data_IF_715915491395
#
_entry.id   IF_715915491395
#
_cell.length_a   1.000
_cell.length_b   1.000
_cell.length_c   1.000
_cell.angle_alpha   90.00
_cell.angle_beta   90.00
_cell.angle_gamma   90.00
#
_symmetry.space_group_name_H-M   'P 1'
#
loop_
_entity.id
_entity.type
_entity.pdbx_description
1 polymer ?
#
# COMPACT_ATOMS: atom_id res chain seq x y z
N UNK A 1 44.68 -50.16 3.17
CA UNK A 1 44.63 -50.83 1.81
C UNK A 1 43.71 -52.29 1.35
N UNK A 2 42.49 -52.13 1.28
CA UNK A 2 41.61 -53.36 0.38
C UNK A 2 42.03 -54.32 -0.19
N UNK A 3 42.86 -53.66 -1.16
CA UNK A 3 43.75 -55.22 -1.82
C UNK A 3 42.93 -54.23 -3.12
N UNK A 4 42.62 -53.24 -3.59
CA UNK A 4 41.63 -52.88 -5.26
C UNK A 4 43.10 -52.79 -6.38
N UNK A 5 44.43 -51.95 -5.65
CA UNK A 5 45.35 -51.55 -6.38
C UNK A 5 45.38 -49.47 -6.74
N UNK A 6 44.19 -49.23 -6.05
CA UNK A 6 43.73 -47.85 -6.26
C UNK A 6 44.90 -47.40 -4.63
N UNK A 7 44.93 -45.99 -4.51
CA UNK A 7 45.52 -45.60 -3.17
C UNK A 7 44.41 -45.41 -2.12
N UNK A 8 44.14 -45.60 -0.98
CA UNK A 8 43.56 -45.04 0.48
C UNK A 8 43.25 -43.84 0.63
N UNK A 9 43.79 -42.58 -0.40
CA UNK A 9 43.24 -41.28 -0.41
C UNK A 9 42.28 -41.26 -1.32
N UNK A 10 41.74 -42.14 -2.09
CA UNK A 10 40.58 -41.83 -3.35
C UNK A 10 39.77 -42.77 -3.19
N UNK A 11 39.85 -43.59 -1.09
CA UNK A 11 38.26 -44.40 -1.25
C UNK A 11 37.43 -43.64 -0.95
N UNK A 12 36.11 -43.70 -1.11
CA UNK A 12 34.86 -43.26 -1.27
C UNK A 12 33.56 -44.81 -0.97
N UNK A 13 34.22 -45.13 0.64
CA UNK A 13 33.57 -45.87 1.47
C UNK A 13 31.98 -46.54 1.30
N UNK A 14 31.22 -45.67 1.05
CA UNK A 14 29.99 -45.53 1.33
C UNK A 14 29.02 -44.75 0.19
N UNK A 15 29.91 -44.50 -1.40
CA UNK A 15 29.63 -44.17 -2.44
C UNK A 15 28.79 -43.23 -2.67
N UNK A 16 29.45 -41.56 -1.79
CA UNK A 16 28.39 -40.55 -1.94
C UNK A 16 29.16 -39.59 -2.70
N UNK A 17 29.82 -39.83 -3.65
CA UNK A 17 30.50 -39.05 -4.22
C UNK A 17 31.72 -37.99 -3.59
N UNK A 18 31.64 -38.03 -2.16
CA UNK A 18 33.39 -37.54 -0.92
C UNK A 18 34.44 -38.50 -1.00
N UNK A 19 35.69 -38.54 -0.83
CA UNK A 19 36.76 -39.15 -0.37
C UNK A 19 36.36 -39.18 1.12
N UNK A 20 36.52 -40.49 1.73
CA UNK A 20 36.74 -40.90 3.26
C UNK A 20 37.38 -39.71 4.22
N UNK A 21 39.10 -39.04 3.32
CA UNK A 21 39.60 -37.96 4.16
C UNK A 21 38.78 -36.68 3.91
N UNK A 22 37.74 -36.33 3.23
CA UNK A 22 37.32 -35.14 3.65
C UNK A 22 35.82 -35.01 4.07
N UNK A 23 35.16 -36.91 4.27
CA UNK A 23 34.31 -36.95 4.51
C UNK A 23 33.29 -37.20 6.22
N UNK A 24 32.76 -36.13 6.26
CA UNK A 24 32.33 -36.15 7.99
C UNK A 24 31.55 -37.64 8.34
N UNK A 25 31.05 -38.04 7.78
CA UNK A 25 30.88 -40.03 7.44
C UNK A 25 31.11 -40.91 6.66
N UNK A 26 31.74 -41.15 7.05
CA UNK A 26 33.15 -42.28 5.91
C UNK A 26 32.18 -43.56 5.74
N UNK A 27 31.02 -43.96 6.00
CA UNK A 27 30.67 -45.21 6.38
C UNK A 27 28.78 -44.66 5.77
N UNK A 28 28.53 -43.84 6.00
CA UNK A 28 27.27 -43.63 5.70
C UNK A 28 27.05 -42.13 4.65
N UNK A 29 26.31 -42.84 3.51
CA UNK A 29 26.06 -42.06 2.83
C UNK A 29 25.56 -40.35 3.23
N UNK A 30 26.23 -38.99 2.67
CA UNK A 30 25.74 -37.71 3.16
C UNK A 30 26.64 -36.59 2.49
N UNK A 31 26.13 -37.02 1.19
CA UNK A 31 26.50 -35.86 0.40
C UNK A 31 26.66 -34.54 0.80
N UNK A 32 25.62 -34.10 1.07
CA UNK A 32 25.75 -32.80 2.00
C UNK A 32 26.52 -32.32 2.98
N UNK A 33 26.85 -32.93 3.88
CA UNK A 33 27.74 -33.27 4.63
C UNK A 33 27.47 -31.94 5.86
N UNK A 34 26.34 -32.20 6.37
CA UNK A 34 25.81 -31.52 7.05
C UNK A 34 26.74 -31.78 8.49
N UNK A 35 26.44 -31.00 9.33
CA UNK A 35 27.31 -30.77 10.80
C UNK A 35 26.67 -30.16 11.61
N UNK A 36 25.83 -30.07 12.42
CA UNK A 36 24.77 -28.97 12.88
C UNK A 36 25.88 -28.69 13.98
N UNK A 37 26.82 -29.09 14.71
CA UNK A 37 27.26 -28.67 15.77
C UNK A 37 28.85 -28.18 15.49
N UNK A 38 29.30 -29.03 14.43
CA UNK A 38 30.67 -28.24 14.05
C UNK A 38 31.66 -29.63 14.66
N UNK A 39 31.40 -29.95 15.56
CA UNK A 39 32.59 -31.41 16.20
C UNK A 39 33.13 -32.38 15.29
N UNK A 40 32.92 -32.36 14.23
CA UNK A 40 33.96 -33.26 12.58
C UNK A 40 32.86 -34.44 13.03
N UNK A 41 31.98 -34.70 13.44
CA UNK A 41 31.36 -36.11 13.06
C UNK A 41 29.64 -35.16 12.22
N UNK A 42 29.77 -35.76 10.97
CA UNK A 42 28.38 -35.21 10.51
C UNK A 42 26.79 -36.17 10.72
N UNK A 43 25.69 -35.03 10.84
CA UNK A 43 23.96 -35.34 11.22
C UNK A 43 23.80 -36.97 11.00
N UNK A 44 24.34 -37.39 9.82
CA UNK A 44 23.69 -38.94 8.97
C UNK A 44 24.55 -40.41 10.00
N UNK A 45 25.88 -39.46 10.52
CA UNK A 45 26.07 -40.56 11.82
C UNK A 45 26.61 -40.14 13.41
N UNK A 46 26.05 -39.00 13.62
CA UNK A 46 26.43 -38.55 14.82
C UNK A 46 25.35 -39.00 15.95
N UNK A 47 24.72 -39.17 17.24
CA UNK A 47 23.70 -39.58 17.48
C UNK A 47 23.37 -38.62 18.37
N UNK A 48 23.83 -37.30 18.36
CA UNK A 48 23.77 -36.04 19.24
C UNK A 48 24.12 -34.60 18.39
N UNK A 49 22.94 -34.88 17.40
CA UNK A 49 23.17 -33.59 16.63
C UNK A 49 23.89 -32.54 16.66
N UNK A 50 23.45 -31.69 17.43
CA UNK A 50 23.55 -30.19 18.02
C UNK A 50 24.46 -30.40 19.60
N UNK A 51 24.86 -31.31 20.06
CA UNK A 51 25.54 -31.64 21.48
C UNK A 51 24.94 -30.76 22.44
N UNK A 52 23.84 -30.77 22.41
CA UNK A 52 23.27 -30.21 23.81
C UNK A 52 23.19 -31.39 24.83
N UNK A 53 22.94 -33.16 24.81
CA UNK A 53 23.32 -33.82 25.70
C UNK A 53 22.24 -34.86 25.63
N UNK A 54 21.49 -34.21 24.83
CA UNK A 54 19.92 -35.35 24.85
C UNK A 54 20.11 -35.95 22.76
N UNK A 55 19.87 -37.23 22.78
CA UNK A 55 20.53 -38.39 21.77
C UNK A 55 19.20 -37.42 20.82
N UNK A 56 19.66 -37.81 19.37
CA UNK A 56 18.38 -37.25 18.29
C UNK A 56 16.88 -37.78 18.56
N UNK A 57 17.16 -39.25 18.94
CA UNK A 57 15.62 -40.21 18.92
C UNK A 57 15.01 -39.90 20.20
N UNK A 58 15.19 -38.98 21.29
CA UNK A 58 14.98 -38.22 22.33
C UNK A 58 14.52 -36.94 22.57
N UNK A 59 15.25 -36.18 21.33
CA UNK A 59 15.52 -34.82 21.11
C UNK A 59 14.11 -34.27 20.56
N UNK A 60 13.79 -33.76 20.67
CA UNK A 60 12.78 -32.66 19.95
C UNK A 60 12.89 -31.28 19.04
N UNK A 61 14.51 -31.06 18.70
CA UNK A 61 15.24 -30.06 18.33
C UNK A 61 16.46 -30.74 17.75
N UNK A 62 16.49 -31.83 17.14
CA UNK A 62 17.74 -32.81 16.79
C UNK A 62 18.83 -32.30 16.59
N UNK A 63 18.52 -30.65 16.07
CA UNK A 63 19.56 -29.85 15.10
C UNK A 63 19.76 -28.25 15.63
N UNK A 64 19.54 -28.32 16.80
CA UNK A 64 18.83 -27.18 17.44
C UNK A 64 19.23 -26.87 19.15
N UNK A 65 20.11 -26.51 20.00
CA UNK A 65 20.35 -26.79 21.26
C UNK A 65 19.31 -26.43 21.77
N UNK A 66 18.62 -27.58 22.87
CA UNK A 66 17.28 -27.39 23.25
C UNK A 66 17.00 -28.00 24.65
N UNK A 67 18.05 -28.07 25.69
CA UNK A 67 18.53 -28.97 27.22
C UNK A 67 16.92 -28.91 27.76
N UNK A 68 16.33 -28.03 27.66
CA UNK A 68 15.15 -27.79 28.14
C UNK A 68 13.77 -28.56 27.89
N UNK A 69 13.69 -29.22 26.36
CA UNK A 69 13.29 -29.79 25.65
C UNK A 69 11.38 -29.12 25.87
N UNK A 70 11.44 -27.86 26.04
CA UNK A 70 10.04 -27.45 25.67
C UNK A 70 9.37 -27.46 24.48
N UNK A 71 7.97 -27.98 24.71
CA UNK A 71 6.99 -28.47 23.41
C UNK A 71 5.75 -27.61 24.15
N UNK A 72 5.27 -26.86 23.68
CA UNK A 72 4.74 -25.43 24.16
C UNK A 72 2.87 -25.80 24.15
N UNK A 73 2.86 -26.23 22.39
CA UNK A 73 1.55 -26.72 21.70
C UNK A 73 1.64 -28.09 21.69
N UNK A 74 2.40 -29.05 21.93
CA UNK A 74 2.21 -30.44 21.42
C UNK A 74 2.05 -31.24 20.76
N UNK A 75 3.16 -30.69 19.72
CA UNK A 75 3.27 -31.85 18.27
C UNK A 75 4.22 -32.48 18.66
N UNK A 76 4.97 -32.43 19.35
CA UNK A 76 6.24 -33.07 19.38
C UNK A 76 8.04 -32.73 18.61
N UNK A 77 7.38 -31.42 18.17
CA UNK A 77 8.61 -30.45 18.04
C UNK A 77 9.04 -29.43 19.05
N UNK A 78 10.01 -29.32 19.27
CA UNK A 78 10.47 -28.23 20.03
C UNK A 78 10.11 -26.48 19.85
N UNK A 79 9.78 -25.68 21.03
CA UNK A 79 9.50 -24.18 20.87
C UNK A 79 11.16 -23.62 20.52
N UNK A 80 12.37 -24.38 20.10
CA UNK A 80 13.38 -24.04 19.94
C UNK A 80 13.79 -23.86 18.33
N UNK A 81 13.16 -24.65 17.63
CA UNK A 81 12.92 -24.76 16.22
C UNK A 81 12.13 -24.95 15.42
N UNK A 82 10.62 -24.63 16.00
CA UNK A 82 9.56 -24.93 15.48
C UNK A 82 9.10 -23.61 14.80
N UNK A 83 8.19 -23.90 13.92
CA UNK A 83 7.72 -23.14 12.65
C UNK A 83 6.68 -23.78 12.20
N UNK A 84 5.81 -23.73 13.04
CA UNK A 84 4.33 -24.31 12.62
C UNK A 84 3.62 -24.62 11.28
N UNK A 85 3.84 -22.97 10.52
CA UNK A 85 3.20 -22.77 9.55
C UNK A 85 4.11 -23.12 8.34
N UNK A 86 5.51 -22.86 8.38
CA UNK A 86 6.39 -23.56 7.85
C UNK A 86 6.61 -21.86 6.75
N UNK A 87 6.79 -20.96 7.25
CA UNK A 87 6.69 -19.71 6.61
C UNK A 87 8.11 -18.73 6.81
N UNK A 88 9.05 -19.74 7.85
CA UNK A 88 10.43 -19.32 7.74
C UNK A 88 11.19 -18.50 8.94
N UNK A 89 9.58 -17.95 9.90
CA UNK A 89 9.87 -17.64 10.91
C UNK A 89 9.36 -18.68 12.18
N UNK A 90 10.15 -18.40 13.09
CA UNK A 90 10.06 -19.52 14.38
C UNK A 90 8.81 -18.97 15.46
N UNK A 91 8.19 -19.52 15.42
CA UNK A 91 6.62 -19.81 16.69
C UNK A 91 7.27 -18.91 17.73
N UNK A 92 8.09 -18.76 18.25
CA UNK A 92 8.96 -17.88 19.78
C UNK A 92 8.74 -16.46 19.19
N UNK A 93 8.69 -16.06 17.88
CA UNK A 93 9.05 -14.22 17.30
C UNK A 93 8.12 -14.53 16.19
N UNK A 94 7.02 -15.33 15.70
CA UNK A 94 6.17 -14.94 14.99
C UNK A 94 5.27 -14.12 15.05
N UNK A 95 4.63 -13.03 14.86
CA UNK A 95 2.96 -12.61 15.28
C UNK A 95 1.66 -13.68 14.69
N UNK A 96 1.93 -14.46 13.50
CA UNK A 96 0.54 -15.03 13.37
C UNK A 96 1.36 -16.76 13.18
N UNK A 97 2.09 -17.41 14.44
CA UNK A 97 2.74 -18.73 14.19
C UNK A 97 1.91 -20.05 14.10
N UNK A 98 0.35 -19.91 13.57
CA UNK A 98 0.36 -20.52 12.72
C UNK A 98 -0.66 -20.44 11.38
N UNK A 99 -0.21 -19.12 10.71
CA UNK A 99 -0.85 -18.67 9.69
C UNK A 99 0.48 -17.61 8.45
N UNK A 100 0.76 -18.63 7.91
CA UNK A 100 2.09 -17.84 6.94
C UNK A 100 2.30 -16.80 6.59
N UNK A 101 2.91 -15.70 7.43
CA UNK A 101 3.31 -14.21 7.36
C UNK A 101 4.64 -14.16 7.36
N UNK A 102 5.71 -14.16 6.03
CA UNK A 102 7.12 -14.31 6.58
C UNK A 102 7.25 -13.32 6.70
N UNK A 103 6.41 -11.96 6.25
CA UNK A 103 7.07 -10.44 6.47
C UNK A 103 6.46 -9.63 7.52
N UNK A 104 5.78 -10.25 8.33
CA UNK A 104 5.55 -10.26 9.72
C UNK A 104 5.07 -8.75 9.95
N UNK A 105 4.06 -8.42 8.97
CA UNK A 105 3.66 -7.29 8.89
C UNK A 105 2.55 -6.77 10.17
N UNK A 106 2.83 -6.06 11.14
CA UNK A 106 1.80 -5.28 12.21
C UNK A 106 1.27 -4.32 12.03
N UNK A 107 0.10 -4.08 11.35
CA UNK A 107 -0.74 -2.48 11.03
C UNK A 107 -0.81 -1.31 11.98
N UNK A 108 -1.34 -2.10 13.04
CA UNK A 108 -1.39 -1.47 14.34
C UNK A 108 -0.48 -1.03 15.66
N UNK A 109 0.62 -2.18 15.60
CA UNK A 109 1.33 -2.78 16.37
C UNK A 109 0.89 -3.12 17.71
N UNK A 110 0.00 -3.97 17.91
CA UNK A 110 -0.91 -4.70 18.96
C UNK A 110 -0.19 -6.14 19.45
N UNK A 111 0.83 -6.70 17.84
CA UNK A 111 1.68 -7.97 18.58
C UNK A 111 0.61 -9.31 17.63
N UNK A 112 -0.20 -9.04 17.24
CA UNK A 112 -0.74 -10.05 16.15
C UNK A 112 -0.71 -9.23 14.79
N UNK A 113 -0.68 -10.35 13.97
CA UNK A 113 -0.02 -9.82 12.55
C UNK A 113 -1.27 -9.56 11.45
N UNK A 114 -1.30 -8.67 10.33
CA UNK A 114 -2.09 -8.46 9.86
C UNK A 114 -2.58 -9.98 9.05
N UNK A 115 -1.86 -10.89 9.37
CA UNK A 115 -2.30 -12.31 8.24
C UNK A 115 -3.36 -13.09 9.59
N UNK A 116 -3.12 -12.86 10.83
CA UNK A 116 -4.27 -13.15 11.58
C UNK A 116 -5.17 -12.82 12.20
N UNK A 117 -4.69 -11.58 12.34
CA UNK A 117 -5.79 -10.53 13.27
C UNK A 117 -7.13 -10.28 12.06
N UNK A 118 -8.23 -10.01 13.16
CA UNK A 118 -9.64 -9.87 12.41
C UNK A 118 -9.67 -8.70 11.88
N UNK A 119 -8.97 -7.20 12.59
CA UNK A 119 -9.30 -5.98 12.85
C UNK A 119 -7.55 -5.39 12.65
N UNK A 120 -6.98 -5.55 11.45
CA UNK A 120 -5.40 -5.27 11.18
C UNK A 120 -5.32 -3.90 11.65
N UNK A 121 -6.28 -2.82 11.80
CA UNK A 121 -5.83 -1.78 11.91
C UNK A 121 -6.41 -1.09 13.11
N UNK A 122 -7.24 -1.71 13.95
CA UNK A 122 -7.79 -1.41 15.35
C UNK A 122 -8.57 0.05 15.00
N UNK A 123 -9.61 -0.21 14.09
CA UNK A 123 -10.30 0.81 13.42
C UNK A 123 -11.56 0.64 13.96
N UNK A 124 -11.90 -0.51 14.68
CA UNK A 124 -13.18 -0.91 15.33
C UNK A 124 -14.14 -2.12 14.06
N UNK A 125 -14.06 -1.69 13.00
CA UNK A 125 -14.66 -2.57 11.48
C UNK A 125 -13.46 -4.35 11.50
N UNK A 126 -14.07 -5.18 11.09
CA UNK A 126 -13.45 -6.07 11.22
C UNK A 126 -13.01 -5.96 9.16
N UNK A 127 -11.73 -6.54 9.06
CA UNK A 127 -11.18 -6.99 7.94
C UNK A 127 -12.35 -7.38 7.04
N UNK A 128 -12.98 -8.21 7.34
CA UNK A 128 -14.27 -8.88 6.15
C UNK A 128 -15.37 -7.68 5.87
N UNK A 129 -15.54 -6.57 6.91
CA UNK A 129 -16.50 -5.51 6.57
C UNK A 129 -15.48 -4.09 6.11
N UNK A 130 -14.17 -4.05 6.36
CA UNK A 130 -13.10 -2.55 5.63
C UNK A 130 -13.27 -2.29 4.67
N UNK A 131 -13.31 -1.41 4.19
CA UNK A 131 -12.73 -0.99 3.05
C UNK A 131 -11.29 -0.18 2.92
N UNK A 132 -10.89 -0.38 3.69
CA UNK A 132 -9.12 -0.04 4.28
C UNK A 132 -9.03 -0.77 5.08
N UNK A 133 -8.57 -1.89 4.79
CA UNK A 133 -8.06 -3.13 5.89
C UNK A 133 -6.47 -2.81 6.88
N UNK A 134 -6.05 -2.01 6.14
CA UNK A 134 -4.68 -1.63 7.07
C UNK A 134 -4.66 0.02 7.45
N UNK A 135 -5.59 1.01 7.22
CA UNK A 135 -4.97 2.14 7.08
C UNK A 135 -6.71 2.93 8.63
N UNK A 136 -6.69 3.61 9.10
CA UNK A 136 -7.70 3.29 10.07
C UNK A 136 -8.96 4.48 9.89
N UNK A 137 -10.07 3.97 9.36
CA UNK A 137 -10.84 4.99 8.98
C UNK A 137 -12.55 4.54 8.93
N UNK A 138 -12.73 4.77 10.71
CA UNK A 138 -13.76 4.06 11.19
C UNK A 138 -15.67 4.67 10.87
N UNK A 139 -15.35 5.96 9.87
CA UNK A 139 -16.47 6.67 8.89
C UNK A 139 -16.62 5.75 7.59
N UNK A 140 -15.76 4.84 6.89
CA UNK A 140 -15.66 3.86 5.91
C UNK A 140 -16.34 4.41 4.45
N UNK A 141 -15.77 6.04 4.44
CA UNK A 141 -16.26 6.80 3.25
C UNK A 141 -15.66 5.85 2.24
N UNK A 142 -16.62 6.30 1.19
CA UNK A 142 -16.16 5.66 -0.15
C UNK A 142 -16.85 6.77 -1.53
N UNK A 143 -15.93 7.20 -1.69
CA UNK A 143 -16.70 8.29 -2.33
C UNK A 143 -17.22 8.01 -3.92
N UNK A 144 -16.61 7.51 -4.53
CA UNK A 144 -16.66 6.89 -5.66
C UNK A 144 -17.54 5.62 -6.00
N UNK A 145 -17.43 4.52 -4.98
CA UNK A 145 -18.35 3.56 -4.67
C UNK A 145 -17.44 2.91 -4.93
N UNK A 146 -16.17 1.95 -5.45
CA UNK A 146 -15.28 1.44 -6.17
C UNK A 146 -15.01 0.11 -4.87
N UNK A 147 -15.25 0.62 -3.70
CA UNK A 147 -14.85 0.02 -2.75
C UNK A 147 -13.62 -0.21 -2.21
N UNK A 148 -12.73 0.49 -2.40
CA UNK A 148 -11.60 1.35 -1.79
C UNK A 148 -12.35 2.28 -0.92
N UNK A 149 -11.73 2.60 0.03
CA UNK A 149 -12.42 3.68 1.34
C UNK A 149 -11.03 4.89 1.02
N UNK A 150 -11.56 5.87 1.32
CA UNK A 150 -10.98 7.44 0.92
C UNK A 150 -9.91 7.41 1.56
N UNK A 151 -9.65 6.89 2.63
CA UNK A 151 -8.32 6.48 3.27
C UNK A 151 -7.36 6.27 2.86
N UNK A 152 -7.52 4.85 2.00
CA UNK A 152 -6.80 4.13 1.70
C UNK A 152 -6.85 3.46 0.24
N UNK A 153 -7.62 4.87 -0.65
CA UNK A 153 -7.69 5.04 -1.95
C UNK A 153 -6.95 6.51 -2.38
N UNK A 154 -6.01 5.97 -3.78
CA UNK A 154 -5.20 7.03 -4.27
C UNK A 154 -5.95 8.05 -5.25
N UNK A 155 -7.14 7.96 -5.51
CA UNK A 155 -8.03 8.48 -6.46
C UNK A 155 -9.72 8.27 -6.23
N UNK A 156 -9.80 9.29 -4.85
CA UNK A 156 -11.14 9.26 -4.35
C UNK A 156 -12.75 9.39 -5.10
N UNK A 157 -12.65 10.04 -6.05
CA UNK A 157 -13.82 10.17 -7.25
C UNK A 157 -13.26 9.50 -8.46
N UNK A 158 -12.60 9.32 -8.62
CA UNK A 158 -11.60 8.26 -10.07
C UNK A 158 -11.55 8.99 -11.29
N UNK A 159 -11.23 10.10 -11.12
CA UNK A 159 -11.16 10.96 -12.75
C UNK A 159 -9.99 11.12 -13.38
N UNK A 160 -9.20 10.09 -12.57
CA UNK A 160 -8.16 9.92 -13.03
C UNK A 160 -6.76 10.50 -12.56
N UNK A 161 -6.99 11.25 -11.96
CA UNK A 161 -5.63 12.04 -10.86
C UNK A 161 -5.50 11.64 -9.45
N UNK A 162 -4.48 11.49 -9.29
CA UNK A 162 -4.60 10.66 -7.73
C UNK A 162 -4.85 12.19 -6.54
N UNK A 163 -5.23 11.62 -5.59
CA UNK A 163 -5.53 12.97 -4.54
C UNK A 163 -4.71 13.78 -4.61
N UNK A 164 -3.25 13.41 -4.39
CA UNK A 164 -2.11 14.49 -3.90
C UNK A 164 -1.65 15.35 -5.15
N UNK A 165 -2.23 15.12 -6.81
CA UNK A 165 -2.45 16.44 -7.47
C UNK A 165 -3.79 16.68 -8.01
N UNK A 166 -4.69 16.63 -7.26
CA UNK A 166 -5.95 16.72 -7.69
C UNK A 166 -6.52 18.12 -7.08
N UNK A 167 -7.07 19.28 -7.87
CA UNK A 167 -7.38 20.21 -6.85
C UNK A 167 -8.80 20.17 -6.75
N UNK A 168 -9.41 18.98 -7.02
CA UNK A 168 -11.19 18.72 -6.36
C UNK A 168 -11.10 17.09 -6.23
N UNK A 169 -10.19 16.23 -4.94
CA UNK A 169 -10.28 15.12 -4.61
C UNK A 169 -11.37 14.66 -4.65
N UNK A 170 -12.60 15.03 -4.47
CA UNK A 170 -14.01 14.59 -3.86
C UNK A 170 -14.77 14.68 -5.08
N UNK A 171 -14.46 15.40 -6.22
CA UNK A 171 -15.62 16.05 -7.26
C UNK A 171 -14.72 15.71 -8.78
N UNK A 172 -15.50 15.01 -9.57
CA UNK A 172 -14.56 14.64 -10.98
C UNK A 172 -14.26 15.73 -12.43
N UNK A 173 -13.37 16.39 -12.00
CA UNK A 173 -12.86 17.46 -12.43
C UNK A 173 -11.50 16.93 -13.56
N UNK A 174 -11.53 15.83 -14.61
CA UNK A 174 -10.19 16.20 -14.72
C UNK A 174 -9.40 17.00 -15.82
N UNK A 175 -10.45 18.34 -16.42
CA UNK A 175 -9.81 19.01 -16.64
C UNK A 175 -8.66 20.07 -16.23
N UNK A 176 -9.23 20.11 -14.60
CA UNK A 176 -8.32 20.76 -13.44
C UNK A 176 -8.66 22.20 -13.82
N UNK A 177 -9.36 22.80 -14.48
CA UNK A 177 -9.37 24.20 -14.46
C UNK A 177 -9.66 24.99 -12.49
N UNK A 178 -9.24 25.64 -12.73
CA UNK A 178 -9.35 26.65 -11.52
C UNK A 178 -8.39 27.97 -11.85
N UNK A 179 -10.34 28.66 -12.21
CA UNK A 179 -10.02 29.99 -12.69
C UNK A 179 -9.23 31.05 -11.83
N UNK A 180 -9.29 31.24 -10.77
CA UNK A 180 -8.85 32.14 -9.95
C UNK A 180 -7.03 31.68 -9.58
N UNK A 181 -6.81 30.86 -9.45
CA UNK A 181 -5.65 29.89 -9.37
C UNK A 181 -5.37 30.07 -7.41
N UNK A 182 -6.37 29.82 -6.72
CA UNK A 182 -6.62 29.78 -5.51
C UNK A 182 -5.76 28.01 -5.36
N UNK A 183 -6.07 27.29 -6.35
CA UNK A 183 -5.60 26.54 -5.49
C UNK A 183 -6.91 25.09 -5.61
N UNK A 184 -8.14 25.49 -5.24
CA UNK A 184 -9.57 24.42 -5.43
C UNK A 184 -9.78 24.40 -6.94
N UNK A 185 -10.07 23.48 -7.34
CA UNK A 185 -10.63 23.69 -8.57
C UNK A 185 -12.42 24.05 -9.29
N UNK A 186 -12.91 24.37 -10.24
CA UNK A 186 -13.95 25.07 -10.40
C UNK A 186 -14.90 24.54 -10.05
N UNK A 187 -15.12 23.17 -10.18
CA UNK A 187 -15.77 21.77 -9.66
C UNK A 187 -16.48 21.88 -8.06
N UNK A 188 -15.12 22.37 -7.45
CA UNK A 188 -15.51 22.24 -6.14
C UNK A 188 -15.08 23.30 -4.90
N UNK A 189 -14.46 24.69 -5.93
CA UNK A 189 -14.67 25.89 -5.59
C UNK A 189 -16.17 26.32 -5.31
N UNK A 190 -16.41 27.27 -4.33
CA UNK A 190 -17.61 27.67 -4.45
C UNK A 190 -17.54 29.63 -5.13
N UNK A 191 -16.58 29.64 -5.16
CA UNK A 191 -16.48 31.11 -5.70
C UNK A 191 -15.21 31.51 -7.12
N UNK A 192 -15.73 30.58 -7.87
CA UNK A 192 -14.73 30.40 -9.10
C UNK A 192 -13.56 31.70 -9.48
N UNK A 193 -14.02 32.63 -9.12
CA UNK A 193 -13.20 34.35 -9.64
C UNK A 193 -12.85 34.72 -8.04
N UNK A 194 -13.06 34.12 -7.33
CA UNK A 194 -12.41 35.42 -6.22
C UNK A 194 -12.82 36.28 -5.44
N UNK A 195 -14.08 36.77 -6.25
CA UNK A 195 -14.72 38.07 -6.03
C UNK A 195 -15.78 38.40 -4.98
N UNK A 196 -15.56 37.66 -3.99
CA UNK A 196 -16.37 37.59 -2.55
C UNK A 196 -17.91 37.05 -2.83
N UNK A 197 -18.71 36.72 -4.26
CA UNK A 197 -19.18 36.51 -4.45
C UNK A 197 -19.77 34.78 -4.93
N UNK A 198 -20.33 34.28 -4.16
CA UNK A 198 -20.44 32.49 -4.40
C UNK A 198 -21.18 32.36 -5.76
N UNK A 199 -20.81 31.44 -6.63
CA UNK A 199 -21.20 31.29 -7.73
C UNK A 199 -22.91 30.55 -7.58
N UNK A 200 -23.43 30.25 -6.63
CA UNK A 200 -24.89 30.26 -6.79
C UNK A 200 -26.00 31.15 -6.62
N UNK A 201 -24.72 32.41 -6.19
CA UNK A 201 -25.76 33.53 -6.69
C UNK A 201 -24.76 34.86 -7.68
N UNK A 202 -23.92 34.42 -7.97
CA UNK A 202 -22.88 34.77 -9.36
C UNK A 202 -23.77 35.00 -10.49
N UNK A 203 -23.62 36.29 -11.24
CA UNK A 203 -24.60 36.27 -12.47
C UNK A 203 -23.26 36.33 -13.33
N UNK A 204 -22.43 36.23 -13.30
CA UNK A 204 -20.94 35.58 -14.24
C UNK A 204 -19.64 35.37 -12.53
N UNK A 205 -19.96 34.04 -12.68
CA UNK A 205 -18.80 33.05 -11.92
C UNK A 205 -17.81 33.01 -12.18
N UNK A 206 -17.24 33.56 -13.85
CA UNK A 206 -15.71 33.05 -13.69
C UNK A 206 -15.39 34.24 -14.37
N UNK A 207 -16.02 35.84 -13.97
CA UNK A 207 -15.57 36.60 -14.45
C UNK A 207 -15.72 38.01 -13.04
N UNK A 208 -14.88 38.09 -12.19
CA UNK A 208 -15.19 38.99 -11.08
C UNK A 208 -15.87 40.01 -11.07
N UNK A 209 -16.90 40.24 -10.78
CA UNK A 209 -17.60 41.39 -11.33
C UNK A 209 -18.43 41.45 -9.61
N UNK A 210 -18.10 41.95 -8.42
CA UNK A 210 -18.55 42.16 -7.23
C UNK A 210 -19.88 43.01 -7.20
N UNK A 211 -19.99 43.79 -8.49
CA UNK A 211 -21.30 44.40 -8.50
C UNK A 211 -22.24 43.72 -8.95
N UNK A 212 -22.23 42.84 -9.52
CA UNK A 212 -23.36 42.25 -9.99
C UNK A 212 -24.77 43.07 -10.98
N UNK A 213 -23.88 43.29 -11.64
CA UNK A 213 -24.49 44.75 -12.62
C UNK A 213 -25.07 43.77 -13.58
N UNK A 214 -26.09 43.61 -13.88
CA UNK A 214 -27.36 43.30 -14.73
C UNK A 214 -28.67 44.32 -15.31
N UNK A 215 -28.34 44.82 -16.56
CA UNK A 215 -28.91 45.79 -16.94
C UNK A 215 -29.99 45.55 -17.91
N UNK A 216 -30.17 44.18 -18.60
CA UNK A 216 -31.42 44.30 -19.33
C UNK A 216 -32.36 43.29 -18.48
N UNK A 217 -32.07 42.51 -17.19
CA UNK A 217 -32.39 41.97 -16.21
C UNK A 217 -32.60 40.12 -16.39
N UNK A 218 -32.06 39.78 -17.49
CA UNK A 218 -32.07 38.30 -18.24
C UNK A 218 -31.39 36.84 -16.84
N UNK A 219 -30.00 37.88 -15.84
CA UNK A 219 -29.94 36.74 -14.93
C UNK A 219 -28.20 36.87 -15.26
N UNK A 220 -27.87 36.98 -16.25
CA UNK A 220 -26.24 37.41 -16.64
C UNK A 220 -25.93 38.50 -17.00
N UNK A 221 -24.68 38.35 -15.50
CA UNK A 221 -24.46 39.94 -15.58
C UNK A 221 -23.63 40.38 -16.56
N UNK A 222 -23.43 41.63 -16.81
CA UNK A 222 -22.77 42.86 -17.69
C UNK A 222 -21.27 42.31 -18.20
N UNK A 223 -20.60 41.70 -16.81
CA UNK A 223 -19.17 41.59 -16.69
C UNK A 223 -19.17 40.12 -18.00
N UNK A 224 -19.95 39.24 -17.81
CA UNK A 224 -19.84 38.28 -18.98
C UNK A 224 -20.97 38.21 -20.09
N UNK A 225 -21.66 39.02 -20.35
CA UNK A 225 -23.13 38.82 -21.00
C UNK A 225 -22.90 39.26 -22.35
N UNK A 226 -23.41 38.91 -23.45
CA UNK A 226 -22.98 39.59 -25.28
C UNK A 226 -24.41 39.79 -25.23
N UNK A 227 -25.44 40.76 -24.58
CA UNK A 227 -26.89 41.01 -25.04
C UNK A 227 -27.58 41.09 -25.99
N UNK A 228 -26.50 41.39 -27.58
CA UNK A 228 -27.02 42.08 -28.65
C UNK A 228 -26.27 40.81 -29.73
N UNK A 229 -25.39 40.36 -28.95
CA UNK A 229 -24.52 39.01 -30.34
C UNK A 229 -23.52 39.86 -31.21
N UNK A 230 -22.98 40.87 -30.73
CA UNK A 230 -21.62 41.34 -31.58
C UNK A 230 -20.49 40.56 -31.40
N UNK A 231 -20.34 40.15 -30.66
CA UNK A 231 -19.30 39.93 -29.85
C UNK A 231 -18.60 41.10 -29.01
N UNK A 232 -19.08 41.63 -28.45
CA UNK A 232 -18.57 42.76 -26.87
C UNK A 232 -19.04 42.13 -26.12
N UNK A 233 -18.37 42.14 -24.90
CA UNK A 233 -19.63 41.38 -23.64
C UNK A 233 -19.86 43.41 -23.00
N UNK A 234 -20.86 43.54 -22.63
CA UNK A 234 -21.68 44.62 -22.02
C UNK A 234 -21.43 45.74 -21.13
N UNK A 235 -19.73 44.89 -20.38
CA UNK A 235 -19.25 46.05 -19.67
C UNK A 235 -18.15 46.72 -20.82
N UNK A 236 -17.75 45.93 -21.81
CA UNK A 236 -17.24 46.90 -23.08
C UNK A 236 -17.79 47.45 -24.15
N UNK A 237 -18.71 47.26 -23.97
CA UNK A 237 -19.91 48.08 -24.96
C UNK A 237 -20.76 48.83 -24.90
N UNK A 238 -20.00 49.84 -26.07
CA UNK A 238 -20.73 51.42 -25.60
C UNK A 238 -22.45 51.42 -26.46
N UNK A 239 -23.06 50.55 -26.86
CA UNK A 239 -24.04 49.78 -26.84
C UNK A 239 -24.79 48.35 -26.39
N UNK A 240 -24.77 48.13 -25.48
CA UNK A 240 -25.15 46.62 -25.02
C UNK A 240 -25.91 45.81 -25.32
N UNK A 241 -27.22 47.08 -26.46
CA UNK A 241 -28.71 46.44 -26.69
C UNK A 241 -28.89 46.52 -27.85
N UNK A 242 -27.46 46.83 -28.68
CA UNK A 242 -27.49 47.11 -30.02
C UNK A 242 -26.57 47.04 -31.05
N UNK A 243 -26.94 45.68 -31.27
CA UNK A 243 -25.33 45.52 -32.44
C UNK A 243 -24.40 46.02 -33.16
N UNK A 244 -23.08 46.18 -32.69
CA UNK A 244 -21.86 47.51 -33.57
C UNK A 244 -21.02 46.70 -33.24
N UNK A 245 -20.66 46.12 -33.89
CA UNK A 245 -19.29 45.86 -33.67
C UNK A 245 -18.00 45.98 -34.04
N UNK A 246 -17.85 47.16 -34.44
CA UNK A 246 -17.24 48.37 -35.09
C UNK A 246 -17.12 49.20 -33.57
N UNK A 247 -17.55 49.39 -32.94
CA UNK A 247 -17.60 49.73 -31.75
C UNK A 247 -17.59 51.53 -31.78
N UNK A 248 -18.56 51.95 -33.05
CA UNK A 248 -18.48 53.65 -33.69
C UNK A 248 -19.28 54.07 -33.30
N UNK A 249 -18.95 55.04 -32.26
CA UNK A 249 -19.42 56.28 -32.12
C UNK A 249 -19.78 57.06 -33.11
N UNK A 250 -20.92 57.64 -33.51
CA UNK A 250 -21.57 57.80 -34.72
C UNK A 250 -22.53 59.17 -34.73
N UNK A 251 -22.25 59.57 -33.51
CA UNK A 251 -22.98 60.80 -33.65
C UNK A 251 -22.47 62.01 -32.11
N UNK A 252 -21.20 61.18 -32.11
CA UNK A 252 -19.79 62.14 -30.80
C UNK A 252 -20.78 62.04 -29.65
N UNK A 253 -20.98 61.73 -28.92
CA UNK A 253 -21.78 62.34 -27.81
C UNK A 253 -21.22 61.89 -26.36
N UNK A 254 -20.66 60.63 -26.24
CA UNK A 254 -19.12 60.46 -25.55
C UNK A 254 -19.51 60.23 -24.19
#
# INVERSE_FOLDING_TARGET
PDGDGVGDACDDSDGDALVDAIDNCPWVVNADQIDSDGDGAGDACDSDDDNDGIIDALDNCPTVPNVDQADSDGDDVGDACDDDDGDGVLDIVDNCPTTPNPDQTDSDGDGEGDACDDDADNDTILDDHDNCLTVPNPDQIDTDGDGIGDACDPDDDNDTLDDTVDNCPLVQNPDQLDNDSDGFGDACDPDDDDDTISDTIDNCPFVANPGQEDMDGDGTGDGCDDSDGDAIVDALDNCPQVANPDQTDSDGDG
#
